data_IF_454858561855
#
_entry.id   IF_454858561855
#
_cell.length_a   1.000
_cell.length_b   1.000
_cell.length_c   1.000
_cell.angle_alpha   90.00
_cell.angle_beta   90.00
_cell.angle_gamma   90.00
#
_symmetry.space_group_name_H-M   'P 1'
#
loop_
_entity.id
_entity.type
_entity.pdbx_description
1 polymer ?
#
# COMPACT_ATOMS: atom_id res chain seq x y z
N UNK A 1 20.51 13.33 7.33
CA UNK A 1 20.05 12.99 5.92
C UNK A 1 18.84 11.88 5.85
N UNK A 2 18.05 11.97 5.11
CA UNK A 2 16.56 11.21 5.09
C UNK A 2 17.17 10.12 4.09
N UNK A 3 16.55 8.75 4.85
CA UNK A 3 16.53 7.57 3.90
C UNK A 3 14.91 7.48 3.28
N UNK A 4 14.66 6.99 2.21
CA UNK A 4 13.07 6.94 2.13
C UNK A 4 13.11 5.41 1.34
N UNK A 5 11.94 4.64 2.15
CA UNK A 5 11.45 3.41 1.74
C UNK A 5 10.40 3.41 1.04
N UNK A 6 10.33 2.47 -0.21
CA UNK A 6 9.37 1.91 -0.90
C UNK A 6 8.74 0.56 -0.31
N UNK A 7 7.61 0.22 -0.45
CA UNK A 7 7.30 -1.22 -0.12
C UNK A 7 6.24 -1.39 -1.38
N UNK A 8 6.27 -2.76 -2.11
CA UNK A 8 5.78 -3.14 -2.86
C UNK A 8 5.02 -4.17 -2.57
N UNK A 9 3.37 -4.47 -2.24
CA UNK A 9 3.06 -5.09 -1.93
C UNK A 9 2.10 -5.84 -3.17
N UNK A 10 2.19 -6.98 -3.09
CA UNK A 10 0.79 -7.94 -3.57
C UNK A 10 -1.11 -7.71 -3.53
N UNK A 11 -1.71 -7.19 -3.98
CA UNK A 11 -2.90 -6.78 -3.06
C UNK A 11 -3.58 -9.14 -3.40
N UNK A 12 -4.17 -9.59 -2.61
CA UNK A 12 -5.09 -10.23 -2.85
C UNK A 12 -6.31 -10.16 -3.89
N UNK A 13 -6.93 -11.34 -4.37
CA UNK A 13 -7.85 -11.35 -5.61
C UNK A 13 -9.16 -10.55 -4.81
N UNK A 14 -9.39 -10.80 -3.63
CA UNK A 14 -11.17 -9.97 -3.26
C UNK A 14 -10.68 -8.06 -3.35
N UNK A 15 -9.45 -7.76 -3.69
CA UNK A 15 -9.26 -6.49 -4.05
C UNK A 15 -9.59 -6.12 -5.73
N UNK A 16 -9.64 -6.95 -6.45
CA UNK A 16 -10.22 -6.45 -7.81
C UNK A 16 -11.61 -6.17 -8.02
N UNK A 17 -12.70 -6.34 -6.20
CA UNK A 17 -13.43 -6.20 -6.09
C UNK A 17 -14.10 -4.41 -5.61
N UNK A 18 -13.01 -3.99 -5.06
CA UNK A 18 -13.22 -2.63 -4.83
C UNK A 18 -12.37 -1.52 -5.22
N UNK A 19 -12.30 -0.17 -5.02
CA UNK A 19 -11.74 0.10 -5.60
C UNK A 19 -10.89 0.46 -5.43
N UNK A 20 -9.78 1.38 -6.33
CA UNK A 20 -8.57 1.85 -5.72
C UNK A 20 -8.60 2.44 -4.37
N UNK A 21 -9.53 3.77 -4.61
CA UNK A 21 -9.18 4.76 -3.50
C UNK A 21 -9.71 3.94 -2.06
N UNK A 22 -10.51 2.97 -2.32
CA UNK A 22 -11.27 2.49 -0.88
C UNK A 22 -9.90 1.06 -0.49
N UNK A 23 -9.18 0.58 -1.16
CA UNK A 23 -7.66 0.09 -1.19
C UNK A 23 -6.39 0.79 -0.20
N UNK A 24 -6.58 2.05 -1.17
CA UNK A 24 -5.50 2.63 -0.54
C UNK A 24 -5.65 3.46 0.56
N UNK A 25 -7.03 3.52 1.18
CA UNK A 25 -7.66 4.35 2.39
C UNK A 25 -7.68 2.91 3.72
N UNK A 26 -7.73 1.92 3.12
CA UNK A 26 -7.70 0.69 4.31
C UNK A 26 -6.11 0.61 4.08
N UNK A 27 -5.19 0.16 3.20
CA UNK A 27 -3.92 0.03 3.75
C UNK A 27 -2.92 1.18 4.54
N UNK A 28 -3.61 2.62 4.07
CA UNK A 28 -2.59 3.79 4.74
C UNK A 28 -3.47 3.85 6.01
N UNK A 29 -5.23 3.34 6.74
CA UNK A 29 -5.04 3.03 8.08
C UNK A 29 -4.45 2.02 8.75
N UNK A 30 -4.28 0.97 8.24
CA UNK A 30 -3.50 -0.23 8.42
C UNK A 30 -2.28 0.01 8.99
N UNK A 31 -1.64 1.01 7.96
CA UNK A 31 -0.24 0.67 7.99
C UNK A 31 0.10 2.50 9.12
N UNK A 32 -1.08 2.53 9.71
CA UNK A 32 -0.74 4.04 10.64
C UNK A 32 -1.31 3.47 11.99
N UNK A 33 -1.89 2.63 12.11
CA UNK A 33 -2.10 2.10 13.63
C UNK A 33 -1.04 1.88 14.31
N UNK A 34 -0.95 2.22 15.59
CA UNK A 34 0.04 1.64 16.20
C UNK A 34 0.11 0.49 17.44
N UNK A 35 1.51 -0.08 17.33
CA UNK A 35 2.60 -0.06 17.31
C UNK A 35 2.84 0.10 15.48
N UNK A 36 3.81 0.22 14.90
CA UNK A 36 4.11 0.22 13.89
C UNK A 36 4.71 -1.08 13.56
N UNK A 37 4.04 -1.83 12.37
CA UNK A 37 4.29 -3.24 11.79
C UNK A 37 5.61 -3.28 11.06
N UNK A 38 6.10 -2.36 10.69
CA UNK A 38 7.42 -2.12 9.84
C UNK A 38 8.61 -1.15 10.73
N UNK A 39 9.13 -1.96 11.28
CA UNK A 39 10.16 -1.39 11.79
C UNK A 39 10.83 0.01 10.73
N UNK A 40 11.44 1.19 12.04
CA UNK A 40 11.50 2.34 11.67
C UNK A 40 10.90 3.12 10.45
N UNK A 41 8.96 2.54 10.30
CA UNK A 41 8.19 3.63 10.17
C UNK A 41 7.78 4.69 10.88
N UNK A 42 8.12 5.55 10.95
CA UNK A 42 7.54 6.94 11.58
C UNK A 42 6.31 7.63 11.63
N UNK A 43 6.11 7.36 10.38
CA UNK A 43 4.44 7.88 9.16
C UNK A 43 4.26 7.12 7.76
N UNK A 44 3.33 7.24 7.43
CA UNK A 44 2.91 7.25 5.92
C UNK A 44 2.70 7.88 5.11
N UNK A 45 3.19 8.43 4.61
CA UNK A 45 2.80 9.82 3.98
C UNK A 45 1.82 9.45 2.65
N UNK A 46 1.31 8.86 2.05
CA UNK A 46 0.70 7.88 0.76
C UNK A 46 1.04 6.24 0.19
N UNK A 47 0.33 6.06 0.11
CA UNK A 47 -0.31 4.17 -0.49
C UNK A 47 -0.94 4.95 -2.12
N UNK A 48 -0.28 3.94 -2.72
CA UNK A 48 -0.62 4.05 -4.55
C UNK A 48 -1.00 2.71 -4.92
N UNK A 49 -2.30 2.54 -5.32
CA UNK A 49 -2.34 1.33 -6.04
C UNK A 49 -2.80 1.57 -7.20
N UNK A 50 -2.45 0.87 -8.01
CA UNK A 50 -1.93 0.37 -9.49
C UNK A 50 -2.21 -1.04 -10.08
N UNK A 51 -3.05 -0.77 -11.30
CA UNK A 51 -3.50 -2.02 -12.05
C UNK A 51 -2.09 -2.32 -12.49
N UNK A 52 -2.04 -3.88 -12.17
CA UNK A 52 -0.83 -4.64 -13.18
C UNK A 52 -1.20 -4.92 -14.78
N UNK A 53 -1.32 -4.12 -16.07
CA UNK A 53 -1.12 -3.99 -16.89
C UNK A 53 -0.45 -5.44 -17.37
N UNK A 54 -1.52 -6.81 -17.92
CA UNK A 54 -1.17 -7.88 -18.07
C UNK A 54 -0.91 -7.42 -19.70
N UNK A 55 0.39 -7.34 -19.69
CA UNK A 55 1.54 -7.50 -21.09
C UNK A 55 0.89 -8.66 -21.69
N UNK A 56 -0.23 -8.52 -22.82
CA UNK A 56 -0.28 -9.97 -23.42
C UNK A 56 0.79 -10.03 -24.44
N UNK A 57 1.39 -11.01 -24.14
CA UNK A 57 2.35 -11.43 -25.29
C UNK A 57 2.15 -12.69 -26.68
#
# INVERSE_FOLDING_TARGET
MGKKATIVIRLVKEGAEKSNEDIEKEILEELSKHPPMIPWLKKVEKVMVTEVQKRLK
#
